data_IF_511700463715
#
_entry.id   IF_511700463715
#
_cell.length_a   1.000
_cell.length_b   1.000
_cell.length_c   1.000
_cell.angle_alpha   90.00
_cell.angle_beta   90.00
_cell.angle_gamma   90.00
#
_symmetry.space_group_name_H-M   'P 1'
#
loop_
_entity.id
_entity.type
_entity.pdbx_description
1 polymer ?
#
# COMPACT_ATOMS: atom_id res chain seq x y z
N UNK A 1 5.13 -6.98 -16.71
CA UNK A 1 4.36 -7.38 -17.04
C UNK A 1 2.63 -7.59 -15.92
N UNK A 2 1.47 -6.90 -16.62
CA UNK A 2 0.50 -7.50 -15.91
C UNK A 2 -0.32 -8.75 -16.54
N UNK A 3 -1.07 -9.10 -15.63
CA UNK A 3 -1.90 -10.11 -16.38
C UNK A 3 -3.62 -9.37 -15.65
N UNK A 4 -4.37 -9.02 -16.65
CA UNK A 4 -5.86 -8.71 -16.24
C UNK A 4 -6.81 -9.69 -16.58
N UNK A 5 -7.53 -10.15 -15.51
CA UNK A 5 -9.09 -10.52 -15.70
C UNK A 5 -10.31 -9.80 -15.60
N UNK A 6 -10.98 -9.98 -16.60
CA UNK A 6 -12.13 -9.13 -17.04
C UNK A 6 -13.14 -10.42 -16.07
N UNK A 7 -14.66 -9.83 -16.30
CA UNK A 7 -15.70 -10.37 -15.91
C UNK A 7 -16.50 -11.35 -16.44
N UNK A 8 -16.22 -11.13 -17.90
CA UNK A 8 -16.26 -11.92 -18.91
C UNK A 8 -15.48 -13.43 -19.15
N UNK A 9 -14.74 -13.30 -18.27
CA UNK A 9 -13.83 -14.82 -18.43
C UNK A 9 -12.25 -13.82 -19.22
N UNK A 10 -12.62 -13.26 -20.01
CA UNK A 10 -11.49 -12.96 -20.96
C UNK A 10 -9.83 -12.71 -20.03
N UNK A 11 -9.26 -12.91 -20.47
CA UNK A 11 -7.66 -12.19 -19.49
C UNK A 11 -6.63 -11.69 -20.49
N UNK A 12 -5.94 -10.93 -20.16
CA UNK A 12 -5.06 -9.93 -21.01
C UNK A 12 -3.71 -9.80 -20.47
N UNK A 13 -2.95 -10.09 -21.56
CA UNK A 13 -1.45 -9.94 -20.54
C UNK A 13 -0.77 -8.16 -21.32
N UNK A 14 -0.46 -7.89 -20.86
CA UNK A 14 0.28 -6.45 -21.14
C UNK A 14 1.62 -6.56 -20.79
N UNK A 15 2.03 -6.92 -21.92
CA UNK A 15 4.26 -7.34 -21.84
C UNK A 15 4.56 -5.72 -21.35
N UNK A 16 4.07 -4.85 -21.82
CA UNK A 16 4.41 -3.17 -21.10
C UNK A 16 3.72 -1.87 -21.41
N UNK A 17 3.98 -1.00 -20.88
CA UNK A 17 3.33 0.04 -20.61
C UNK A 17 2.41 0.70 -22.38
N UNK A 18 3.19 0.31 -23.22
CA UNK A 18 2.89 1.04 -24.46
C UNK A 18 1.94 -0.07 -25.35
N UNK A 19 2.85 -0.96 -25.57
CA UNK A 19 2.09 -2.36 -26.29
C UNK A 19 0.51 -2.42 -25.72
N UNK A 20 -0.46 -2.78 -27.01
CA UNK A 20 -1.84 -3.09 -26.61
C UNK A 20 -1.84 -4.68 -26.47
N UNK A 21 -2.64 -4.40 -25.04
CA UNK A 21 -3.54 -6.14 -24.13
C UNK A 21 -3.46 -7.06 -25.44
N UNK A 22 -2.67 -8.35 -25.29
CA UNK A 22 -2.55 -9.76 -25.38
C UNK A 22 -3.71 -10.42 -25.00
N UNK A 23 -4.95 -11.14 -25.94
CA UNK A 23 -5.53 -11.83 -25.26
C UNK A 23 -4.79 -13.02 -24.93
N UNK A 24 -5.52 -13.53 -23.89
CA UNK A 24 -4.35 -14.86 -23.17
C UNK A 24 -5.28 -16.39 -23.68
N UNK A 25 -5.09 -17.15 -24.57
CA UNK A 25 -6.11 -18.27 -24.70
C UNK A 25 -5.48 -19.29 -23.49
N UNK A 26 -5.79 -19.97 -22.97
CA UNK A 26 -5.26 -21.39 -22.04
C UNK A 26 -4.69 -22.34 -23.47
N UNK A 27 -3.55 -22.93 -23.11
CA UNK A 27 -1.98 -23.41 -23.81
C UNK A 27 -1.82 -22.40 -24.32
N UNK A 28 -2.24 -21.33 -24.74
CA UNK A 28 -1.27 -20.49 -26.19
C UNK A 28 -0.03 -19.97 -25.18
N UNK A 29 0.33 -20.28 -25.82
CA UNK A 29 2.49 -19.57 -25.53
C UNK A 29 2.73 -18.13 -26.15
N UNK A 30 2.61 -17.50 -25.39
CA UNK A 30 3.41 -15.83 -25.35
C UNK A 30 4.71 -15.67 -25.17
N UNK A 31 5.55 -15.10 -25.98
CA UNK A 31 7.00 -15.06 -25.99
C UNK A 31 7.21 -13.40 -25.08
N UNK A 32 8.02 -13.79 -24.25
CA UNK A 32 7.97 -12.40 -23.20
C UNK A 32 9.68 -12.25 -23.15
N UNK A 33 10.12 -11.81 -24.40
CA UNK A 33 11.92 -11.69 -24.72
C UNK A 33 12.71 -13.10 -24.24
N UNK A 34 13.27 -13.85 -23.39
CA UNK A 34 13.78 -14.94 -23.18
C UNK A 34 13.12 -16.16 -22.99
N UNK A 35 11.69 -15.39 -22.64
CA UNK A 35 10.92 -16.41 -21.45
C UNK A 35 9.42 -16.48 -22.28
N UNK A 36 8.90 -17.80 -21.92
CA UNK A 36 7.33 -17.70 -22.53
C UNK A 36 6.33 -17.96 -21.45
N UNK A 37 5.05 -17.34 -21.39
CA UNK A 37 4.15 -17.32 -20.54
C UNK A 37 3.51 -18.25 -21.15
N UNK A 38 2.81 -19.36 -20.31
CA UNK A 38 1.44 -20.00 -21.04
C UNK A 38 0.81 -20.02 -20.32
N UNK A 39 -0.35 -19.27 -20.43
CA UNK A 39 -1.71 -19.93 -19.37
C UNK A 39 -2.18 -20.77 -19.51
N UNK A 40 -2.12 -21.77 -18.64
CA UNK A 40 -2.36 -23.27 -18.65
C UNK A 40 -3.83 -23.53 -18.30
N UNK A 41 -4.59 -22.76 -17.02
CA UNK A 41 -5.86 -22.93 -17.12
C UNK A 41 -6.18 -21.56 -16.04
N UNK A 42 -7.38 -20.87 -16.17
CA UNK A 42 -8.12 -20.21 -15.60
C UNK A 42 -9.60 -20.36 -14.72
N UNK A 43 -9.50 -20.56 -13.39
CA UNK A 43 -10.14 -20.69 -12.65
C UNK A 43 -10.98 -19.53 -11.83
N UNK A 44 -12.32 -19.11 -12.62
CA UNK A 44 -12.87 -17.86 -12.06
C UNK A 44 -13.21 -17.52 -10.65
N UNK A 45 -12.83 -19.03 -9.84
CA UNK A 45 -12.81 -18.82 -8.42
C UNK A 45 -11.62 -19.68 -7.48
N UNK A 46 -11.13 -19.12 -6.27
CA UNK A 46 -10.00 -19.61 -5.77
C UNK A 46 -10.37 -19.80 -4.57
N UNK A 47 -9.35 -20.63 -3.49
CA UNK A 47 -8.59 -20.37 -2.42
C UNK A 47 -7.46 -21.14 -2.10
N UNK A 48 -6.14 -20.51 -0.94
CA UNK A 48 -5.12 -20.96 -0.97
C UNK A 48 -6.09 -22.33 -0.08
N UNK A 49 -5.03 -23.91 -0.77
CA UNK A 49 -5.15 -25.15 -1.02
C UNK A 49 -4.11 -25.54 0.07
N UNK A 50 -4.75 -25.96 1.57
CA UNK A 50 -4.78 -27.10 2.49
C UNK A 50 -5.37 -27.82 2.04
N UNK A 51 -5.55 -29.36 1.83
CA UNK A 51 -6.60 -29.89 0.98
C UNK A 51 -7.64 -30.50 1.97
N UNK A 52 -8.78 -29.92 1.22
CA UNK A 52 -10.41 -29.57 1.60
C UNK A 52 -11.06 -29.92 0.67
N UNK A 53 -12.55 -30.99 0.65
CA UNK A 53 -13.24 -31.09 -0.50
C UNK A 53 -14.01 -29.80 -0.40
N UNK A 54 -14.86 -29.35 -2.31
CA UNK A 54 -15.62 -28.48 -1.90
C UNK A 54 -16.45 -28.23 -1.23
N UNK A 55 -17.10 -26.75 -0.36
CA UNK A 55 -18.54 -26.45 -0.12
C UNK A 55 -19.23 -25.55 -1.61
N UNK A 56 -20.14 -26.32 -1.98
CA UNK A 56 -20.80 -25.84 -3.12
C UNK A 56 -21.92 -23.89 -2.58
N UNK A 57 -21.56 -23.94 -1.24
CA UNK A 57 -22.47 -22.58 -1.09
C UNK A 57 -21.20 -21.30 -0.69
N UNK A 58 -20.14 -20.95 -0.85
CA UNK A 58 -19.31 -20.18 -0.81
C UNK A 58 -18.38 -19.74 -2.15
N UNK A 59 -18.24 -19.18 -2.56
CA UNK A 59 -17.45 -18.44 -4.09
C UNK A 59 -16.33 -17.48 -3.27
N UNK A 60 -15.25 -18.26 -3.28
CA UNK A 60 -14.40 -17.55 -2.79
C UNK A 60 -13.68 -16.58 -4.00
N UNK A 61 -12.99 -15.87 -3.94
CA UNK A 61 -12.03 -14.93 -4.62
C UNK A 61 -10.94 -15.51 -6.05
N UNK A 62 -11.28 -15.18 -7.51
CA UNK A 62 -10.73 -16.01 -8.49
C UNK A 62 -9.31 -16.24 -8.00
N UNK A 63 -8.38 -17.77 -8.78
CA UNK A 63 -6.76 -17.72 -8.49
C UNK A 63 -6.46 -18.10 -10.02
N UNK A 64 -5.17 -17.88 -10.18
CA UNK A 64 -4.48 -18.25 -11.52
C UNK A 64 -3.65 -19.01 -11.29
N UNK A 65 -3.36 -20.33 -11.71
CA UNK A 65 -2.38 -21.48 -12.03
C UNK A 65 -1.41 -20.74 -13.06
N UNK A 66 -0.22 -19.98 -12.57
CA UNK A 66 0.84 -19.33 -13.55
C UNK A 66 2.12 -20.65 -13.37
N UNK A 67 2.75 -20.75 -14.30
CA UNK A 67 4.13 -21.34 -14.75
C UNK A 67 4.61 -19.97 -15.69
N UNK A 68 5.85 -19.82 -15.20
CA UNK A 68 6.58 -18.76 -15.54
C UNK A 68 8.03 -19.81 -15.89
N UNK A 69 8.79 -19.64 -17.36
CA UNK A 69 9.96 -19.75 -17.59
C UNK A 69 9.58 -21.36 -18.11
N UNK A 70 11.01 -21.90 -19.34
CA UNK A 70 10.62 -22.84 -20.14
C UNK A 70 10.48 -24.60 -19.19
N UNK A 71 10.60 -24.65 -17.85
CA UNK A 71 10.44 -25.29 -17.16
C UNK A 71 9.57 -25.16 -15.32
N UNK A 72 9.50 -24.00 -15.43
CA UNK A 72 8.52 -23.27 -14.36
C UNK A 72 7.54 -24.28 -13.63
N UNK A 73 8.04 -24.45 -12.23
CA UNK A 73 6.82 -25.08 -11.13
C UNK A 73 5.61 -24.17 -10.87
N UNK A 74 4.48 -24.51 -11.68
CA UNK A 74 3.24 -24.07 -11.40
C UNK A 74 2.87 -23.26 -9.99
N UNK A 75 2.57 -22.40 -10.15
CA UNK A 75 1.98 -21.44 -8.71
C UNK A 75 0.84 -20.48 -8.54
N UNK A 76 0.19 -21.08 -7.78
CA UNK A 76 -1.15 -20.35 -7.67
C UNK A 76 -1.02 -19.14 -7.07
N UNK A 77 -1.75 -18.11 -7.79
CA UNK A 77 -1.72 -16.88 -7.69
C UNK A 77 -3.44 -16.12 -7.31
N UNK A 78 -4.05 -15.88 -6.26
CA UNK A 78 -4.87 -15.75 -5.49
C UNK A 78 -5.68 -13.72 -5.70
N UNK A 79 -6.49 -13.70 -6.28
CA UNK A 79 -6.96 -12.51 -5.76
C UNK A 79 -6.76 -11.56 -4.88
N UNK A 80 -6.21 -10.48 -5.13
CA UNK A 80 -5.94 -9.57 -3.86
C UNK A 80 -4.75 -9.89 -3.15
N UNK A 81 -4.44 -10.95 -3.21
CA UNK A 81 -2.75 -11.89 -2.51
C UNK A 81 -1.70 -12.30 -3.36
N UNK A 82 -1.94 -12.57 -4.74
CA UNK A 82 -0.86 -13.51 -5.22
C UNK A 82 0.18 -12.47 -6.26
N UNK A 83 1.17 -12.49 -5.90
CA UNK A 83 2.18 -12.66 -6.72
C UNK A 83 3.08 -14.09 -6.63
N UNK A 84 3.59 -14.45 -7.79
CA UNK A 84 3.91 -15.49 -8.26
C UNK A 84 5.36 -14.57 -8.49
N UNK A 85 6.14 -15.41 -8.82
CA UNK A 85 7.67 -15.30 -9.18
C UNK A 85 8.57 -16.37 -10.22
N UNK A 86 8.80 -15.72 -10.78
CA UNK A 86 9.62 -16.98 -11.99
C UNK A 86 11.35 -16.58 -11.59
N UNK A 87 11.82 -17.82 -11.81
CA UNK A 87 13.36 -18.37 -11.08
C UNK A 87 14.29 -16.99 -11.60
N UNK A 88 14.31 -16.10 -12.80
CA UNK A 88 14.94 -15.19 -12.45
C UNK A 88 14.23 -13.84 -11.92
N UNK A 89 13.73 -13.93 -10.79
CA UNK A 89 13.47 -12.72 -10.06
C UNK A 89 12.01 -12.11 -10.23
N UNK A 90 11.63 -12.00 -11.86
CA UNK A 90 10.47 -11.34 -12.40
C UNK A 90 9.19 -11.77 -11.51
N UNK A 91 8.72 -10.98 -10.88
CA UNK A 91 7.24 -10.88 -10.62
C UNK A 91 5.89 -10.76 -11.09
N UNK A 92 4.96 -11.44 -11.42
CA UNK A 92 3.84 -11.75 -12.08
C UNK A 92 3.15 -11.37 -10.82
N UNK A 93 2.11 -10.39 -11.25
CA UNK A 93 0.92 -9.83 -10.15
C UNK A 93 -0.02 -10.13 -11.00
N UNK A 94 -1.06 -10.79 -10.49
CA UNK A 94 -2.43 -10.40 -11.19
C UNK A 94 -3.20 -9.29 -10.36
N UNK A 95 -3.33 -8.33 -11.44
CA UNK A 95 -4.05 -7.08 -10.92
C UNK A 95 -5.73 -7.17 -11.12
N UNK A 96 -6.79 -7.12 -10.29
CA UNK A 96 -8.16 -7.54 -10.81
C UNK A 96 -8.99 -5.71 -11.25
N UNK A 97 -7.77 -4.70 -10.60
CA UNK A 97 -8.49 -3.22 -10.69
C UNK A 97 -6.99 -2.24 -10.94
N UNK A 98 -6.45 -1.44 -11.51
CA UNK A 98 -4.93 -0.39 -11.77
C UNK A 98 -6.14 0.70 -11.18
N UNK A 99 -5.72 1.52 -10.06
CA UNK A 99 -5.66 3.02 -9.80
C UNK A 99 -4.73 3.76 -9.86
N UNK A 100 -4.90 4.71 -10.86
CA UNK A 100 -3.92 5.82 -11.50
C UNK A 100 -3.49 7.09 -9.87
N UNK A 101 -2.26 6.26 -9.69
CA UNK A 101 -1.73 7.16 -8.20
C UNK A 101 -1.23 8.65 -8.62
N UNK A 102 -1.22 8.73 -10.11
CA UNK A 102 -0.10 9.93 -10.62
C UNK A 102 0.99 9.73 -10.27
N UNK A 103 1.89 9.02 -9.64
CA UNK A 103 3.30 8.76 -9.57
C UNK A 103 3.53 7.79 -9.69
N UNK A 104 4.99 6.93 -9.91
CA UNK A 104 5.55 5.11 -9.75
C UNK A 104 6.09 5.28 -8.07
N UNK A 105 6.26 4.66 -8.00
CA UNK A 105 6.76 4.30 -6.19
C UNK A 105 7.99 2.70 -6.83
N UNK A 106 8.81 2.90 -6.46
CA UNK A 106 9.99 1.74 -6.85
C UNK A 106 10.70 1.63 -5.65
N UNK A 107 10.81 0.25 -5.07
CA UNK A 107 11.33 -0.28 -3.90
C UNK A 107 13.14 -0.31 -4.03
N UNK A 108 13.94 0.65 -3.67
CA UNK A 108 15.29 0.38 -3.69
C UNK A 108 15.92 -0.30 -2.58
N UNK A 109 15.44 -0.52 -1.35
CA UNK A 109 16.08 -1.29 -0.05
C UNK A 109 14.97 -1.39 0.59
N UNK A 110 14.94 -3.11 1.66
CA UNK A 110 13.88 -2.76 2.51
C UNK A 110 14.96 -3.28 3.77
N UNK A 111 15.01 -2.40 4.98
CA UNK A 111 15.35 -2.50 6.19
C UNK A 111 14.77 -2.70 7.39
N UNK A 112 15.65 -3.23 8.54
CA UNK A 112 15.19 -3.95 9.96
C UNK A 112 16.38 -3.67 10.28
N UNK A 113 16.78 -2.50 11.51
CA UNK A 113 17.40 -2.14 12.47
C UNK A 113 17.20 -3.00 13.71
N UNK A 114 17.82 -3.93 14.74
CA UNK A 114 18.07 -4.35 14.96
C UNK A 114 18.62 -3.49 16.97
N UNK A 115 18.14 -3.54 17.11
CA UNK A 115 18.85 -3.43 19.48
C UNK A 115 20.16 -3.74 18.94
N UNK A 116 21.14 -3.46 19.75
CA UNK A 116 22.35 -3.92 19.93
C UNK A 116 22.52 -4.76 20.80
N UNK A 117 23.26 -5.87 20.32
CA UNK A 117 23.29 -7.46 21.07
C UNK A 117 22.02 -7.95 21.51
N UNK A 118 20.58 -7.33 20.27
CA UNK A 118 19.60 -8.49 20.63
C UNK A 118 19.10 -8.67 18.96
N UNK A 119 18.07 -9.70 19.19
CA UNK A 119 17.40 -10.24 17.69
C UNK A 119 16.06 -9.30 17.75
N UNK A 120 15.61 -8.10 18.80
CA UNK A 120 14.86 -7.26 18.60
C UNK A 120 14.54 -6.38 17.77
N UNK A 121 13.87 -6.20 17.15
CA UNK A 121 13.54 -4.90 15.60
C UNK A 121 13.31 -3.89 16.34
N UNK A 122 14.41 -3.00 16.17
CA UNK A 122 14.23 -1.52 16.95
C UNK A 122 13.79 -0.69 15.54
N UNK A 123 13.67 -1.07 14.30
CA UNK A 123 12.89 0.19 13.61
C UNK A 123 12.54 -0.76 12.17
N UNK A 124 11.64 -0.63 11.45
CA UNK A 124 11.57 -1.07 10.07
C UNK A 124 10.94 0.19 9.04
N UNK A 125 12.01 0.28 8.00
CA UNK A 125 11.56 0.67 6.84
C UNK A 125 11.67 0.33 5.21
N UNK A 126 11.03 0.53 4.45
CA UNK A 126 11.48 0.75 3.30
C UNK A 126 12.42 2.42 2.51
N UNK A 127 13.65 2.16 2.12
CA UNK A 127 13.73 2.72 1.03
C UNK A 127 12.98 2.98 -0.27
N UNK A 128 12.48 4.15 -0.62
CA UNK A 128 11.62 3.69 -1.90
C UNK A 128 12.03 5.36 -2.69
N UNK A 129 11.66 5.03 -4.38
CA UNK A 129 12.13 6.27 -5.16
C UNK A 129 10.73 6.34 -5.78
N UNK A 130 10.21 7.52 -5.76
CA UNK A 130 9.11 8.00 -6.39
C UNK A 130 9.65 9.04 -7.97
N UNK A 131 8.72 8.66 -8.71
CA UNK A 131 9.09 8.99 -10.15
C UNK A 131 7.42 9.55 -10.62
N UNK A 132 7.63 10.71 -11.09
CA UNK A 132 6.54 11.52 -11.90
C UNK A 132 5.93 10.28 -12.75
N UNK A 133 5.09 10.37 -13.29
CA UNK A 133 4.67 9.61 -14.65
C UNK A 133 5.27 9.65 -15.71
N UNK A 134 5.84 10.88 -16.03
CA UNK A 134 6.45 11.37 -17.01
C UNK A 134 8.12 11.17 -16.75
N UNK A 135 8.47 10.20 -15.69
CA UNK A 135 9.78 10.56 -15.11
C UNK A 135 11.03 11.35 -14.76
N UNK A 136 10.45 12.46 -14.74
CA UNK A 136 11.44 13.69 -14.85
C UNK A 136 11.86 13.80 -13.51
N UNK A 137 10.91 14.02 -12.55
CA UNK A 137 11.44 14.05 -11.31
C UNK A 137 11.58 12.92 -9.89
N UNK A 138 12.61 12.27 -9.95
CA UNK A 138 12.81 11.28 -8.91
C UNK A 138 13.80 11.69 -7.27
N UNK A 139 12.46 11.07 -6.71
CA UNK A 139 12.37 11.49 -5.61
C UNK A 139 12.95 10.42 -4.48
N UNK A 140 13.99 10.39 -3.85
CA UNK A 140 14.17 9.13 -2.39
C UNK A 140 13.21 9.55 -1.26
N UNK A 141 13.02 8.67 -0.68
CA UNK A 141 11.77 8.54 0.73
C UNK A 141 11.92 7.45 1.27
N UNK A 142 11.82 7.59 2.70
CA UNK A 142 11.45 6.50 3.36
C UNK A 142 10.17 6.13 3.78
N UNK A 143 9.51 5.27 3.75
CA UNK A 143 8.30 4.51 4.40
C UNK A 143 8.44 3.61 5.91
N UNK A 144 8.11 4.23 6.76
CA UNK A 144 8.11 3.64 8.05
C UNK A 144 6.51 3.14 8.35
N UNK A 145 6.67 2.27 9.23
CA UNK A 145 5.36 1.28 10.02
C UNK A 145 4.55 2.46 10.51
N UNK A 146 5.56 3.56 11.57
CA UNK A 146 4.52 4.54 12.15
C UNK A 146 4.87 5.84 11.66
N UNK A 147 5.54 5.73 10.23
CA UNK A 147 5.45 7.26 9.58
C UNK A 147 5.61 6.78 8.32
N UNK A 148 3.98 7.21 7.39
CA UNK A 148 3.50 7.37 6.44
C UNK A 148 4.30 7.98 5.15
N UNK A 149 4.50 7.46 3.95
CA UNK A 149 4.60 8.78 2.97
C UNK A 149 3.30 9.47 2.58
N UNK A 150 3.23 10.65 2.69
CA UNK A 150 2.27 11.48 2.32
C UNK A 150 2.62 12.08 0.76
N UNK A 151 1.86 11.70 -0.52
CA UNK A 151 2.13 12.47 -1.70
C UNK A 151 0.95 12.31 -2.31
N UNK A 152 0.38 13.51 -3.11
CA UNK A 152 -0.88 13.81 -3.63
C UNK A 152 -2.42 13.19 -3.03
N UNK A 153 -2.45 13.60 -1.69
CA UNK A 153 -3.19 13.32 -0.93
C UNK A 153 -3.80 11.68 -0.77
N UNK A 154 -2.60 10.79 -0.89
CA UNK A 154 -2.39 9.97 -0.29
C UNK A 154 -1.34 9.43 0.52
N UNK A 155 -1.51 8.68 1.33
CA UNK A 155 -0.84 7.96 2.72
C UNK A 155 -0.44 7.06 2.00
N UNK A 156 0.81 6.78 2.12
CA UNK A 156 0.96 4.90 1.90
C UNK A 156 2.21 4.44 3.15
N UNK A 157 1.45 3.45 3.70
CA UNK A 157 1.68 2.53 5.04
C UNK A 157 2.37 1.31 4.71
N UNK A 158 3.60 0.75 4.88
CA UNK A 158 4.01 -0.22 4.95
C UNK A 158 3.47 -1.38 5.99
N UNK A 159 2.92 -2.34 5.45
CA UNK A 159 2.27 -3.46 5.86
C UNK A 159 2.37 -4.61 6.05
N UNK A 160 3.68 -5.40 5.13
CA UNK A 160 4.62 -6.01 5.32
C UNK A 160 5.74 -6.03 4.61
N UNK A 161 6.86 -6.71 5.14
CA UNK A 161 8.15 -6.67 3.96
C UNK A 161 8.67 -8.25 4.52
N UNK A 162 8.97 -8.80 3.41
CA UNK A 162 10.41 -9.75 4.00
C UNK A 162 11.64 -9.68 3.33
N UNK A 163 12.64 -9.28 4.50
CA UNK A 163 14.07 -8.83 4.36
C UNK A 163 15.02 -10.17 3.87
N UNK A 164 14.11 -11.55 4.23
CA UNK A 164 15.17 -12.95 4.26
C UNK A 164 14.85 -13.66 2.98
N UNK A 165 14.20 -13.40 2.16
CA UNK A 165 14.36 -13.96 0.51
C UNK A 165 14.98 -13.42 0.17
N UNK A 166 16.15 -14.11 -0.75
CA UNK A 166 16.69 -13.88 -2.03
C UNK A 166 16.09 -12.74 -2.87
N UNK A 167 15.10 -12.09 -2.71
CA UNK A 167 14.47 -10.93 -3.03
C UNK A 167 13.88 -10.31 -2.51
N UNK A 168 14.46 -9.08 -1.75
CA UNK A 168 13.41 -8.29 -0.87
C UNK A 168 12.84 -7.65 -1.01
N UNK A 169 11.22 -7.53 -0.95
CA UNK A 169 10.13 -7.29 -1.25
C UNK A 169 9.19 -6.65 0.26
N UNK A 170 8.25 -5.23 -0.22
CA UNK A 170 7.51 -4.72 1.00
C UNK A 170 6.42 -4.25 0.36
N UNK A 171 5.13 -4.81 1.42
CA UNK A 171 3.80 -4.60 0.99
C UNK A 171 3.52 -3.26 1.56
N UNK A 172 2.73 -2.94 0.57
CA UNK A 172 2.10 -1.07 1.29
C UNK A 172 0.60 -1.18 1.04
N UNK A 173 0.10 -0.42 1.91
CA UNK A 173 -1.57 -0.07 2.09
C UNK A 173 -1.06 1.19 1.42
N UNK A 174 -2.18 1.56 1.12
CA UNK A 174 -2.79 3.30 -0.04
C UNK A 174 -3.60 3.31 0.46
N UNK A 175 -3.99 4.63 1.04
CA UNK A 175 -5.14 4.85 1.50
C UNK A 175 -5.18 6.43 0.96
N UNK A 176 -6.55 7.03 0.07
CA UNK A 176 -6.54 8.38 -0.17
C UNK A 176 -6.91 9.26 0.78
N UNK A 177 -6.67 10.26 1.63
CA UNK A 177 -7.02 11.17 3.11
C UNK A 177 -7.00 12.45 2.69
N UNK A 178 -7.49 13.38 1.81
CA UNK A 178 -7.17 14.47 1.88
C UNK A 178 -7.81 15.45 3.42
N UNK A 179 -8.33 14.91 4.18
CA UNK A 179 -9.30 15.54 5.01
C UNK A 179 -9.22 15.98 6.43
N UNK A 180 -7.59 14.89 6.38
CA UNK A 180 -6.88 15.41 7.44
C UNK A 180 -6.58 16.59 7.79
N UNK A 181 -6.20 17.37 6.97
CA UNK A 181 -5.47 18.55 7.08
C UNK A 181 -7.24 19.48 8.12
N UNK A 182 -7.90 19.34 7.14
CA UNK A 182 -9.36 20.46 7.69
C UNK A 182 -9.34 19.54 8.95
N UNK A 183 -9.46 18.46 9.30
CA UNK A 183 -10.04 17.54 10.91
C UNK A 183 -8.64 18.17 11.79
N UNK A 184 -7.38 18.45 11.66
CA UNK A 184 -6.51 18.77 12.08
C UNK A 184 -6.43 20.30 12.73
N UNK A 185 -7.11 21.21 11.87
CA UNK A 185 -7.48 22.53 11.95
C UNK A 185 -8.44 22.77 12.50
N UNK A 186 -9.75 21.50 12.55
CA UNK A 186 -10.85 21.59 13.92
C UNK A 186 -9.57 21.21 15.24
N UNK A 187 -9.37 20.44 15.69
CA UNK A 187 -9.18 19.97 16.68
C UNK A 187 -8.02 21.42 16.93
N UNK A 188 -7.34 21.66 16.28
CA UNK A 188 -6.28 23.26 16.61
C UNK A 188 -7.41 24.13 17.00
N UNK A 189 -8.26 24.73 16.57
CA UNK A 189 -9.33 25.78 17.05
C UNK A 189 -10.39 25.10 18.02
N UNK A 190 -10.52 23.98 18.42
CA UNK A 190 -10.69 23.53 19.66
C UNK A 190 -9.92 24.03 20.83
N UNK A 191 -8.52 23.48 20.97
CA UNK A 191 -7.52 23.88 21.72
C UNK A 191 -7.32 25.00 21.91
N UNK A 192 -7.62 25.90 21.09
CA UNK A 192 -7.43 27.24 20.95
C UNK A 192 -8.76 28.56 21.93
N UNK A 193 -9.95 27.45 21.33
CA UNK A 193 -10.73 27.86 22.01
C UNK A 193 -10.80 27.71 23.51
N UNK A 194 -10.65 26.51 23.85
CA UNK A 194 -9.69 25.93 25.89
C UNK A 194 -9.11 26.63 26.00
N UNK A 195 -7.89 27.39 25.79
CA UNK A 195 -6.75 28.19 26.12
C UNK A 195 -7.79 29.31 26.23
N UNK A 196 -8.45 30.53 24.79
CA UNK A 196 -9.30 31.35 25.61
C UNK A 196 -9.67 31.31 26.36
N UNK A 197 -10.69 30.36 26.93
CA UNK A 197 -11.36 30.21 27.78
C UNK A 197 -11.01 30.62 29.54
N UNK A 198 -9.58 29.44 29.33
CA UNK A 198 -8.91 29.28 30.56
C UNK A 198 -8.15 31.00 30.51
N UNK A 199 -7.74 31.66 30.05
CA UNK A 199 -6.89 32.69 29.78
C UNK A 199 -8.05 33.86 30.54
N UNK A 200 -8.80 34.09 29.81
CA UNK A 200 -10.27 34.77 30.00
C UNK A 200 -10.70 34.15 31.83
N UNK A 201 -10.69 33.55 32.52
CA UNK A 201 -11.31 32.93 33.83
C UNK A 201 -9.91 33.59 34.63
N UNK A 202 -8.72 33.34 34.06
CA UNK A 202 -7.44 33.92 34.66
C UNK A 202 -7.58 34.79 34.82
N UNK A 203 -7.95 35.63 34.13
CA UNK A 203 -7.44 37.18 33.97
C UNK A 203 -8.61 37.75 34.84
N UNK A 204 -9.89 37.20 34.89
CA UNK A 204 -10.98 37.50 35.82
C UNK A 204 -10.88 37.47 37.13
N UNK A 205 -10.24 36.55 37.31
CA UNK A 205 -9.84 36.43 38.82
C UNK A 205 -8.91 36.63 39.77
N UNK A 206 -8.11 37.55 39.02
CA UNK A 206 -6.98 38.49 39.74
C UNK A 206 -7.34 40.07 39.25
N UNK A 207 -8.96 39.88 38.79
CA UNK A 207 -9.22 41.49 39.40
C UNK A 207 -9.50 41.60 41.00
N UNK A 208 -9.35 42.13 41.21
CA UNK A 208 -9.49 43.10 42.96
C UNK A 208 -10.93 43.37 43.04
N UNK A 209 -11.57 43.12 43.68
CA UNK A 209 -13.17 44.12 44.13
C UNK A 209 -12.62 45.97 43.98
N UNK A 210 -12.82 46.53 42.98
CA UNK A 210 -12.30 47.59 42.84
C UNK A 210 -13.53 48.66 44.27
N UNK A 211 -12.63 49.24 44.56
CA UNK A 211 -12.67 49.94 46.41
C UNK A 211 -14.30 49.83 46.67
N UNK A 212 -14.96 48.90 47.75
CA UNK A 212 -16.17 49.29 48.59
C UNK A 212 -15.99 51.18 48.78
N UNK A 213 -17.05 52.16 48.98
CA UNK A 213 -17.20 53.34 49.59
C UNK A 213 -16.68 53.56 51.00
N UNK A 214 -15.92 54.40 51.19
CA UNK A 214 -15.37 54.53 52.08
C UNK A 214 -16.53 55.39 53.28
N UNK A 215 -17.00 54.37 53.84
CA UNK A 215 -17.51 54.96 55.09
C UNK A 215 -17.53 55.89 56.27
N UNK A 216 -17.61 57.16 55.73
CA UNK A 216 -17.36 58.89 56.61
C UNK A 216 -18.84 58.84 57.56
N UNK A 217 -18.89 57.99 59.01
CA UNK A 217 -19.68 58.66 59.60
C UNK A 217 -19.20 59.04 61.23
N UNK A 218 -19.01 60.39 61.32
CA UNK A 218 -18.35 60.71 62.39
C UNK A 218 -18.90 60.45 63.71
#
# INVERSE_FOLDING_TARGET
MLLLSHPDGRVEAYLDRVSPPRTLAPGSPVALGACTLTLLEFLPSSREVERVAPDPTNAGPPAFLVSIGASGTPAWVSDGHGAARAPDGTAVAVLTREFPLGFALTLDDAVALYWPASSIPRAYFSLVRLSGVDGDSVERDRIETNAPLLRNGYRLYQSGMDQNAPYRWSSFAVAYDPGVPFVAAGFYMLMAGLLWLTCVRFVARRSPPAGGPAEVHG
#
